data_IF_986566740211
#
_entry.id   IF_986566740211
#
_cell.length_a   1.000
_cell.length_b   1.000
_cell.length_c   1.000
_cell.angle_alpha   90.00
_cell.angle_beta   90.00
_cell.angle_gamma   90.00
#
_symmetry.space_group_name_H-M   'P 1'
#
loop_
_entity.id
_entity.type
_entity.pdbx_description
1 polymer ?
#
# COMPACT_ATOMS: atom_id res chain seq x y z
N UNK A 1 -4.01 -41.37 -19.21
CA UNK A 1 -3.21 -40.16 -19.29
C UNK A 1 -2.13 -40.14 -17.77
N UNK A 2 -1.24 -40.00 -17.56
CA UNK A 2 -0.32 -40.24 -16.54
C UNK A 2 -0.43 -38.63 -16.00
N UNK A 3 -1.11 -38.60 -14.97
CA UNK A 3 -0.56 -37.30 -14.32
C UNK A 3 0.87 -36.79 -14.02
N UNK A 4 1.61 -35.54 -14.41
CA UNK A 4 2.77 -35.11 -14.84
C UNK A 4 2.89 -35.17 -12.78
N UNK A 5 3.64 -35.78 -11.98
CA UNK A 5 3.70 -34.99 -11.01
C UNK A 5 4.40 -33.74 -11.11
N UNK A 6 3.80 -32.55 -10.24
CA UNK A 6 3.93 -31.41 -10.27
C UNK A 6 5.50 -30.74 -9.61
N UNK A 7 6.47 -30.85 -10.55
CA UNK A 7 8.05 -30.99 -9.96
C UNK A 7 7.67 -29.38 -8.64
N UNK A 8 8.43 -30.16 -7.44
CA UNK A 8 8.35 -28.76 -6.39
C UNK A 8 9.32 -28.23 -6.94
N UNK A 9 9.53 -26.58 -5.86
CA UNK A 9 10.71 -25.75 -6.35
C UNK A 9 11.28 -26.29 -5.05
N UNK A 10 12.79 -26.01 -5.53
CA UNK A 10 13.79 -26.59 -4.66
C UNK A 10 14.13 -25.35 -3.63
N UNK A 11 14.91 -25.51 -2.92
CA UNK A 11 15.54 -24.02 -1.81
C UNK A 11 15.74 -23.01 -2.55
N UNK A 12 17.05 -23.09 -3.21
CA UNK A 12 17.26 -22.90 -4.40
C UNK A 12 16.42 -21.94 -5.17
N UNK A 13 15.88 -22.29 -5.98
CA UNK A 13 14.85 -22.16 -6.56
C UNK A 13 13.84 -21.37 -6.40
N UNK A 14 13.14 -21.73 -5.29
CA UNK A 14 12.48 -21.00 -4.05
C UNK A 14 12.92 -19.54 -3.99
N UNK A 15 13.87 -19.43 -3.22
CA UNK A 15 14.61 -18.11 -2.50
C UNK A 15 14.86 -17.08 -4.49
N UNK A 16 15.33 -18.18 -4.94
CA UNK A 16 15.35 -16.76 -6.72
C UNK A 16 14.32 -16.41 -7.10
N UNK A 17 13.12 -17.38 -6.92
CA UNK A 17 11.50 -17.08 -7.24
C UNK A 17 11.22 -15.53 -6.23
N UNK A 18 11.64 -15.59 -5.21
CA UNK A 18 11.42 -14.61 -4.46
C UNK A 18 12.21 -13.34 -4.39
N UNK A 19 13.13 -13.74 -4.67
CA UNK A 19 14.16 -12.26 -5.09
C UNK A 19 13.58 -11.50 -6.34
N UNK A 20 13.86 -12.39 -7.22
CA UNK A 20 12.95 -11.52 -8.58
C UNK A 20 11.61 -10.95 -8.26
N UNK A 21 10.97 -11.75 -7.62
CA UNK A 21 9.25 -10.84 -7.13
C UNK A 21 9.58 -9.80 -6.59
N UNK A 22 10.48 -9.66 -5.37
CA UNK A 22 11.00 -8.57 -4.68
C UNK A 22 11.49 -7.62 -5.68
N UNK A 23 12.28 -7.63 -6.95
CA UNK A 23 12.86 -6.54 -7.41
C UNK A 23 11.46 -6.48 -8.50
N UNK A 24 10.68 -6.39 -8.36
CA UNK A 24 9.53 -6.23 -9.51
C UNK A 24 9.00 -7.02 -10.56
N UNK A 25 9.88 -8.04 -11.03
CA UNK A 25 9.54 -9.26 -11.76
C UNK A 25 7.96 -9.46 -12.45
N UNK A 26 7.44 -9.29 -13.26
CA UNK A 26 6.16 -10.34 -13.74
C UNK A 26 6.16 -12.01 -13.35
N UNK A 27 5.23 -12.30 -13.06
CA UNK A 27 5.05 -13.81 -13.16
C UNK A 27 4.83 -14.25 -14.44
N UNK A 28 5.07 -13.85 -15.26
CA UNK A 28 5.30 -14.21 -17.00
C UNK A 28 7.11 -14.61 -17.06
N UNK A 29 7.76 -13.40 -16.39
CA UNK A 29 9.02 -13.62 -16.80
C UNK A 29 9.87 -14.30 -15.81
N UNK A 30 9.10 -14.42 -14.56
CA UNK A 30 9.63 -14.86 -13.42
C UNK A 30 9.57 -16.41 -13.97
N UNK A 31 8.38 -16.93 -14.84
CA UNK A 31 8.16 -18.67 -15.25
C UNK A 31 9.18 -18.43 -16.06
N UNK A 32 9.07 -17.91 -17.43
CA UNK A 32 10.15 -18.25 -18.01
C UNK A 32 11.40 -18.71 -18.21
N UNK A 33 12.19 -18.06 -16.84
CA UNK A 33 13.43 -18.03 -16.24
C UNK A 33 13.41 -19.45 -15.77
N UNK A 34 12.12 -20.54 -14.99
CA UNK A 34 12.45 -21.43 -14.96
C UNK A 34 11.84 -22.65 -15.34
N UNK A 35 10.97 -21.96 -16.60
CA UNK A 35 10.33 -23.48 -17.26
C UNK A 35 9.24 -23.55 -16.66
N UNK A 36 8.51 -22.32 -16.37
CA UNK A 36 7.15 -22.86 -15.49
C UNK A 36 5.94 -21.76 -16.18
N UNK A 37 5.43 -22.07 -15.80
CA UNK A 37 3.50 -21.34 -16.00
C UNK A 37 3.81 -20.41 -15.40
N UNK A 38 2.98 -19.00 -15.40
CA UNK A 38 3.12 -17.91 -14.41
C UNK A 38 2.01 -18.45 -13.56
N UNK A 39 1.00 -19.10 -13.90
CA UNK A 39 0.30 -20.03 -12.74
C UNK A 39 1.21 -20.91 -11.90
N UNK A 40 1.91 -21.58 -12.34
CA UNK A 40 3.18 -21.96 -11.10
C UNK A 40 3.49 -21.36 -9.92
N UNK A 41 4.18 -19.93 -10.63
CA UNK A 41 4.99 -19.42 -9.90
C UNK A 41 3.32 -18.18 -8.70
N UNK A 42 2.26 -18.09 -8.96
CA UNK A 42 1.44 -17.48 -8.66
C UNK A 42 0.91 -18.55 -7.84
N UNK A 43 1.14 -19.75 -7.68
CA UNK A 43 0.49 -21.03 -6.90
C UNK A 43 1.49 -20.84 -6.02
N UNK A 44 2.53 -21.21 -5.70
CA UNK A 44 3.96 -20.65 -5.12
C UNK A 44 4.27 -19.38 -4.02
N UNK A 45 3.56 -18.34 -5.15
CA UNK A 45 4.05 -16.89 -4.23
C UNK A 45 2.47 -16.81 -3.02
N UNK A 46 0.93 -17.42 -3.82
CA UNK A 46 0.06 -17.50 -3.58
C UNK A 46 -0.23 -17.40 -1.89
N UNK A 47 0.29 -19.09 -0.96
CA UNK A 47 0.19 -19.00 0.09
C UNK A 47 0.77 -17.59 1.35
N UNK A 48 1.83 -17.06 0.98
CA UNK A 48 2.65 -16.12 1.48
C UNK A 48 1.78 -14.71 0.96
N UNK A 49 0.82 -14.69 0.51
CA UNK A 49 0.30 -13.63 -0.12
C UNK A 49 1.15 -12.44 -1.06
N UNK A 50 2.24 -13.07 -1.62
CA UNK A 50 3.48 -12.23 -2.11
C UNK A 50 4.31 -11.66 -1.13
N UNK A 51 4.16 -12.03 0.00
CA UNK A 51 5.44 -11.45 0.93
C UNK A 51 6.20 -12.64 1.49
N UNK A 52 7.50 -12.34 0.86
CA UNK A 52 8.38 -13.21 1.18
C UNK A 52 8.56 -13.93 2.69
N UNK A 53 8.33 -15.54 3.01
CA UNK A 53 8.92 -15.26 4.55
C UNK A 53 9.80 -14.80 4.93
N UNK A 54 9.99 -14.35 6.32
CA UNK A 54 11.48 -14.34 6.72
C UNK A 54 12.01 -15.61 6.82
N UNK A 55 13.45 -15.26 6.20
CA UNK A 55 14.85 -16.66 6.41
C UNK A 55 14.73 -16.82 8.00
N UNK A 56 14.72 -18.30 8.04
CA UNK A 56 14.50 -18.67 9.54
C UNK A 56 16.01 -19.01 10.26
N UNK A 57 16.04 -18.21 11.20
CA UNK A 57 17.21 -17.87 11.88
C UNK A 57 17.99 -18.79 13.08
N UNK A 58 18.53 -19.68 13.35
CA UNK A 58 18.47 -20.17 14.63
C UNK A 58 19.56 -19.14 15.54
N UNK A 59 18.98 -19.43 16.95
CA UNK A 59 20.07 -18.63 17.66
C UNK A 59 20.91 -19.60 18.07
N UNK A 60 21.74 -18.52 18.40
CA UNK A 60 23.33 -19.21 18.74
C UNK A 60 23.48 -20.14 20.38
N UNK A 61 22.38 -20.01 20.63
CA UNK A 61 22.29 -21.10 22.14
C UNK A 61 21.87 -22.25 21.88
N UNK A 62 20.98 -22.57 20.36
CA UNK A 62 20.69 -24.01 19.80
C UNK A 62 21.77 -24.36 19.21
N UNK A 63 22.04 -25.66 19.68
CA UNK A 63 22.83 -26.63 19.14
C UNK A 63 22.66 -26.66 17.25
N UNK A 64 23.76 -26.57 16.46
CA UNK A 64 23.60 -26.55 14.97
C UNK A 64 23.63 -28.24 14.35
N UNK A 65 23.62 -27.69 13.29
CA UNK A 65 23.76 -29.72 12.69
C UNK A 65 24.60 -30.10 13.35
N UNK A 66 26.24 -29.10 12.68
CA UNK A 66 27.57 -29.27 13.59
C UNK A 66 27.45 -30.08 14.90
N UNK A 67 27.31 -29.62 15.62
CA UNK A 67 27.01 -29.62 17.30
C UNK A 67 26.39 -31.25 17.40
N UNK A 68 24.90 -31.31 16.50
CA UNK A 68 24.18 -32.75 16.65
C UNK A 68 25.22 -33.57 15.79
N UNK A 69 26.22 -33.60 14.32
CA UNK A 69 26.84 -34.08 13.57
C UNK A 69 28.34 -35.22 15.15
N UNK A 70 28.34 -33.89 16.04
CA UNK A 70 29.74 -33.86 17.09
C UNK A 70 28.95 -35.21 18.05
N UNK A 71 28.00 -34.58 18.52
CA UNK A 71 27.23 -35.81 19.12
C UNK A 71 27.13 -37.20 18.67
N UNK A 72 26.58 -37.20 17.17
CA UNK A 72 26.21 -38.61 16.77
C UNK A 72 27.84 -39.32 16.90
N UNK A 73 28.84 -38.68 16.52
CA UNK A 73 29.97 -39.40 16.40
C UNK A 73 30.37 -39.87 17.83
N UNK A 74 30.91 -39.05 18.74
CA UNK A 74 30.83 -39.05 20.04
C UNK A 74 30.08 -40.41 20.72
N UNK A 75 28.69 -40.63 20.55
CA UNK A 75 28.16 -41.70 21.10
C UNK A 75 28.70 -43.13 20.22
N UNK A 76 28.95 -43.02 18.83
CA UNK A 76 29.44 -44.08 17.67
C UNK A 76 30.26 -44.28 18.79
N UNK A 77 31.54 -43.88 18.67
CA UNK A 77 32.80 -44.29 19.42
C UNK A 77 32.78 -44.28 20.90
N UNK A 78 31.38 -43.97 21.53
CA UNK A 78 31.27 -44.45 23.11
C UNK A 78 31.98 -43.44 23.80
N UNK A 79 32.22 -42.33 23.80
CA UNK A 79 32.36 -41.14 24.85
C UNK A 79 31.54 -41.00 25.73
N UNK A 80 31.68 -40.28 26.64
CA UNK A 80 31.06 -40.13 27.38
C UNK A 80 29.92 -38.34 27.11
N UNK A 81 28.99 -38.23 27.99
CA UNK A 81 27.82 -37.68 27.70
C UNK A 81 28.46 -35.82 27.84
N UNK A 82 29.53 -36.09 29.09
CA UNK A 82 29.64 -35.22 29.90
C UNK A 82 31.81 -34.50 28.96
N UNK A 83 32.00 -35.40 28.17
CA UNK A 83 33.13 -35.02 27.52
C UNK A 83 32.42 -34.79 25.75
N UNK A 84 31.63 -35.17 25.53
CA UNK A 84 30.95 -34.46 23.92
C UNK A 84 30.17 -33.09 24.57
N UNK A 85 29.91 -32.64 25.33
CA UNK A 85 29.48 -31.55 26.15
C UNK A 85 30.56 -30.36 26.16
N UNK A 86 31.41 -31.38 26.98
CA UNK A 86 32.98 -30.44 26.96
C UNK A 86 33.46 -29.62 25.60
N UNK A 87 33.59 -30.54 25.19
CA UNK A 87 34.14 -30.33 23.26
C UNK A 87 33.16 -29.63 22.42
N UNK A 88 31.88 -29.64 23.02
CA UNK A 88 30.90 -28.58 22.14
C UNK A 88 30.66 -27.46 23.37
N UNK A 89 31.59 -27.10 24.37
CA UNK A 89 31.11 -25.75 25.17
C UNK A 89 29.83 -25.91 25.49
N UNK A 90 28.83 -26.62 25.89
CA UNK A 90 28.06 -27.12 25.96
C UNK A 90 27.76 -27.81 27.38
N UNK A 91 26.39 -27.03 28.56
CA UNK A 91 26.44 -28.01 29.71
C UNK A 91 25.69 -29.34 29.24
N UNK A 92 26.63 -30.13 30.17
CA UNK A 92 26.22 -32.00 30.09
C UNK A 92 24.69 -32.35 29.76
N UNK A 93 23.58 -31.51 30.46
CA UNK A 93 22.21 -31.60 30.64
C UNK A 93 21.72 -31.12 28.95
N UNK A 94 22.44 -30.29 28.59
CA UNK A 94 21.94 -29.81 27.01
C UNK A 94 22.21 -31.39 26.24
N UNK A 95 22.84 -32.11 26.41
CA UNK A 95 23.25 -33.14 25.56
C UNK A 95 22.42 -34.32 25.92
N UNK A 96 22.07 -34.60 27.16
CA UNK A 96 21.41 -35.23 27.81
C UNK A 96 20.07 -35.01 27.16
N UNK A 97 19.63 -34.18 27.11
CA UNK A 97 18.26 -33.38 27.18
C UNK A 97 18.20 -33.28 25.37
N UNK A 98 18.84 -33.90 24.65
CA UNK A 98 18.93 -33.74 22.80
C UNK A 98 18.97 -35.21 22.75
N UNK A 99 19.29 -36.46 23.01
CA UNK A 99 19.71 -37.33 23.09
C UNK A 99 17.62 -37.84 23.86
N UNK A 100 17.83 -37.51 25.13
CA UNK A 100 16.05 -38.10 25.16
C UNK A 100 15.45 -37.99 24.42
N UNK A 101 15.05 -36.43 23.91
CA UNK A 101 14.18 -36.16 23.19
C UNK A 101 13.83 -36.70 21.43
N UNK A 102 15.36 -37.27 20.82
CA UNK A 102 15.44 -38.02 20.07
C UNK A 102 15.40 -39.13 19.96
N UNK A 103 15.32 -40.06 20.59
CA UNK A 103 15.01 -41.74 20.88
C UNK A 103 16.56 -42.14 21.45
N UNK A 104 16.93 -41.42 22.11
CA UNK A 104 18.25 -42.14 22.98
C UNK A 104 19.48 -42.56 22.27
N UNK A 105 20.47 -43.37 22.96
CA UNK A 105 21.54 -43.38 22.14
C UNK A 105 21.61 -44.45 20.98
N UNK A 106 20.77 -45.28 20.80
CA UNK A 106 20.72 -45.99 20.13
C UNK A 106 20.06 -46.28 18.85
N UNK A 107 19.27 -44.74 18.91
CA UNK A 107 18.23 -44.12 17.79
C UNK A 107 18.29 -42.62 17.49
N UNK A 108 19.93 -42.03 17.94
CA UNK A 108 19.49 -41.15 17.45
C UNK A 108 20.44 -40.56 16.02
N UNK A 109 19.90 -39.60 15.20
CA UNK A 109 20.74 -39.44 14.03
C UNK A 109 20.64 -37.43 14.23
N UNK A 110 21.78 -37.08 13.90
CA UNK A 110 21.87 -35.80 14.01
C UNK A 110 21.34 -34.95 12.89
N UNK A 111 20.97 -35.21 11.25
CA UNK A 111 19.62 -34.57 10.39
C UNK A 111 18.31 -35.09 10.71
N UNK A 112 17.98 -36.28 11.80
CA UNK A 112 16.54 -36.28 12.08
C UNK A 112 16.54 -35.59 13.08
N UNK A 113 16.89 -35.38 14.21
CA UNK A 113 17.27 -34.46 15.75
C UNK A 113 17.17 -32.98 14.98
N UNK A 114 17.94 -32.60 14.03
CA UNK A 114 17.60 -31.39 13.48
C UNK A 114 16.90 -30.70 12.83
N UNK A 115 16.20 -31.69 12.03
CA UNK A 115 14.33 -31.63 11.52
C UNK A 115 13.57 -31.38 12.36
N UNK A 116 13.77 -32.38 13.17
CA UNK A 116 12.74 -32.33 14.61
C UNK A 116 13.07 -31.02 15.16
N UNK A 117 13.85 -30.29 15.59
CA UNK A 117 14.71 -29.34 16.26
C UNK A 117 13.76 -27.66 15.31
N UNK A 118 14.23 -27.68 13.86
CA UNK A 118 13.51 -26.90 13.26
C UNK A 118 11.76 -26.92 13.36
N UNK A 119 11.36 -28.24 13.72
CA UNK A 119 9.92 -28.39 13.37
C UNK A 119 9.23 -27.90 15.10
N UNK A 120 9.72 -28.50 15.84
CA UNK A 120 9.60 -27.70 17.18
C UNK A 120 9.83 -26.67 17.51
N UNK A 121 10.48 -25.91 16.93
CA UNK A 121 10.75 -24.40 16.63
C UNK A 121 9.77 -23.44 15.97
N UNK A 122 9.03 -24.54 15.62
CA UNK A 122 7.28 -23.71 14.49
C UNK A 122 6.61 -23.46 15.65
N UNK A 123 6.99 -22.68 16.50
CA UNK A 123 5.81 -21.89 17.91
C UNK A 123 4.78 -20.77 16.94
N UNK A 124 4.05 -20.77 16.56
CA UNK A 124 2.97 -19.85 16.17
C UNK A 124 2.71 -18.67 16.99
N UNK A 125 3.35 -17.68 16.58
CA UNK A 125 3.01 -16.22 17.48
C UNK A 125 2.07 -15.78 17.21
N UNK A 126 0.90 -15.52 18.07
CA UNK A 126 -0.01 -14.71 17.37
C UNK A 126 0.21 -13.25 17.26
N UNK A 127 -0.15 -12.99 16.59
CA UNK A 127 0.19 -11.26 16.27
C UNK A 127 -0.37 -10.43 17.28
N UNK A 128 -0.45 -9.36 16.70
CA UNK A 128 -0.99 -8.22 17.81
C UNK A 128 -2.42 -8.22 18.01
N UNK A 129 -3.20 -7.65 16.07
CA UNK A 129 -4.34 -8.04 15.80
C UNK A 129 -4.95 -9.08 16.51
N UNK A 130 -4.61 -10.25 16.63
CA UNK A 130 -5.23 -11.49 17.16
C UNK A 130 -5.62 -11.50 18.43
N UNK A 131 -5.00 -11.23 19.48
CA UNK A 131 -5.00 -10.36 20.73
C UNK A 131 -5.62 -9.59 20.92
N UNK A 132 -5.53 -8.73 20.32
CA UNK A 132 -6.53 -6.94 20.68
C UNK A 132 -7.74 -7.10 20.33
N UNK A 133 -8.63 -7.51 20.46
CA UNK A 133 -9.64 -7.82 19.44
C UNK A 133 -10.63 -6.10 19.21
N UNK A 134 -9.99 -5.29 20.34
CA UNK A 134 -10.57 -3.87 19.87
C UNK A 134 -9.86 -3.23 18.81
N UNK A 135 -8.38 -3.26 18.77
CA UNK A 135 -7.84 -3.36 17.41
C UNK A 135 -7.78 -3.27 16.34
N UNK A 136 -8.36 -4.74 16.39
CA UNK A 136 -8.80 -5.54 15.05
C UNK A 136 -9.80 -4.86 14.48
N UNK A 137 -10.77 -4.41 15.17
CA UNK A 137 -12.07 -4.04 15.11
C UNK A 137 -11.62 -3.02 14.72
N UNK A 138 -11.13 -1.78 15.16
CA UNK A 138 -11.00 -0.45 14.90
C UNK A 138 -10.20 -0.84 12.82
N UNK A 139 -8.94 -1.33 13.02
CA UNK A 139 -8.46 -1.58 11.87
C UNK A 139 -9.51 -2.37 10.83
N UNK A 140 -10.30 -3.75 10.91
CA UNK A 140 -11.49 -3.60 10.12
C UNK A 140 -12.19 -2.81 9.57
N UNK A 141 -12.82 -1.29 10.64
CA UNK A 141 -13.22 -0.51 10.13
C UNK A 141 -12.98 0.34 9.18
N UNK A 142 -11.68 0.77 9.00
CA UNK A 142 -11.03 1.72 8.93
C UNK A 142 -10.70 1.20 7.08
N UNK A 143 -10.25 -0.38 7.36
CA UNK A 143 -10.08 -0.71 6.07
C UNK A 143 -11.56 -1.00 5.11
N UNK A 144 -12.52 -1.36 6.11
CA UNK A 144 -13.70 -0.91 5.01
C UNK A 144 -14.60 0.38 4.46
N UNK A 145 -13.55 1.75 5.39
CA UNK A 145 -13.43 2.78 4.79
C UNK A 145 -12.82 3.34 3.87
N UNK A 146 -12.07 1.90 2.95
CA UNK A 146 -11.23 2.24 2.08
C UNK A 146 -9.74 2.79 2.44
N UNK A 147 -9.56 2.77 4.04
CA UNK A 147 -8.38 3.26 3.93
C UNK A 147 -6.86 2.13 3.78
N UNK A 148 -5.84 2.17 3.40
CA UNK A 148 -4.30 1.85 3.23
C UNK A 148 -4.16 1.44 4.76
N UNK A 149 -3.79 0.34 4.59
CA UNK A 149 -2.85 0.09 5.96
C UNK A 149 -1.39 0.52 6.53
N UNK A 150 -1.25 1.43 5.92
CA UNK A 150 -0.16 2.77 5.42
C UNK A 150 -1.30 3.87 6.58
N UNK A 151 -2.30 4.11 5.87
CA UNK A 151 -3.25 5.60 6.48
C UNK A 151 -3.14 4.91 8.19
N UNK A 152 -3.91 3.68 8.32
CA UNK A 152 -4.30 2.99 9.39
C UNK A 152 -3.11 2.94 10.64
N UNK A 153 -2.49 2.81 9.92
CA UNK A 153 -0.98 2.77 11.13
C UNK A 153 -0.50 3.81 11.38
N UNK A 154 -0.28 4.76 10.76
CA UNK A 154 0.34 6.39 10.97
C UNK A 154 -1.01 6.84 11.74
N UNK A 155 -1.96 6.99 11.51
CA UNK A 155 -3.53 7.57 12.03
C UNK A 155 -3.33 6.28 13.43
N UNK A 156 -3.16 5.66 14.04
CA UNK A 156 -3.47 4.73 15.00
C UNK A 156 -2.05 5.39 15.97
N UNK A 157 -1.36 5.69 15.59
CA UNK A 157 0.43 6.10 15.98
C UNK A 157 0.23 7.85 16.08
N UNK A 158 -0.68 8.61 15.77
CA UNK A 158 -1.25 10.00 15.58
C UNK A 158 -1.87 9.53 17.16
N UNK A 159 -3.09 9.31 16.79
CA UNK A 159 -4.47 9.62 17.77
C UNK A 159 -4.37 8.82 19.05
N UNK A 160 -3.33 7.71 18.85
CA UNK A 160 -3.04 7.13 20.10
C UNK A 160 -1.69 7.34 20.84
N UNK A 161 -0.94 8.22 21.18
CA UNK A 161 0.79 8.35 21.12
C UNK A 161 1.49 7.82 21.93
N UNK A 162 0.63 7.89 23.23
CA UNK A 162 1.14 7.11 24.45
C UNK A 162 0.25 5.32 24.91
N UNK A 163 -0.25 5.31 24.13
CA UNK A 163 -0.85 4.13 23.79
C UNK A 163 -0.43 2.78 22.98
N UNK A 164 0.61 1.98 23.74
CA UNK A 164 1.11 1.13 22.84
C UNK A 164 0.26 -0.38 21.95
N UNK A 165 -0.78 -0.52 22.82
CA UNK A 165 -1.94 -1.50 22.28
C UNK A 165 -2.06 -1.36 21.01
N UNK A 166 -2.44 0.26 20.74
CA UNK A 166 -2.47 0.69 19.85
C UNK A 166 -1.61 0.63 18.58
N UNK A 167 -0.54 0.49 18.97
CA UNK A 167 0.55 0.34 17.89
C UNK A 167 0.98 -0.45 16.89
N UNK A 168 0.66 -0.71 15.83
CA UNK A 168 0.83 -1.38 14.81
C UNK A 168 1.27 -1.23 13.30
N UNK A 169 1.95 -1.93 12.95
CA UNK A 169 2.83 -1.92 11.51
C UNK A 169 1.64 -2.18 10.13
N UNK A 170 1.72 -1.06 9.47
CA UNK A 170 1.35 -1.61 8.50
C UNK A 170 1.87 -2.97 7.56
N UNK A 171 2.74 -3.60 7.89
CA UNK A 171 2.90 -4.59 7.21
C UNK A 171 2.44 -5.72 7.42
N UNK A 172 2.10 -5.28 9.55
CA UNK A 172 1.55 -6.57 10.50
C UNK A 172 -0.25 -6.53 9.94
N UNK A 173 -0.32 -5.39 9.34
CA UNK A 173 -2.17 -5.56 8.23
C UNK A 173 -2.66 -6.06 6.97
N UNK A 174 -1.25 -5.58 6.39
CA UNK A 174 -1.09 -6.28 5.64
C UNK A 174 -0.65 -7.88 5.61
N UNK A 175 0.20 -8.39 6.04
CA UNK A 175 0.30 -10.00 7.06
C UNK A 175 -0.97 -10.56 7.51
N UNK A 176 -1.78 -9.59 7.78
CA UNK A 176 -2.98 -10.57 8.57
C UNK A 176 -4.15 -10.37 7.16
N UNK A 177 -3.91 -9.74 5.95
CA UNK A 177 -5.30 -9.55 5.57
C UNK A 177 -4.57 -10.31 4.51
N UNK A 178 -3.41 -11.00 4.04
CA UNK A 178 -2.54 -11.74 2.87
C UNK A 178 -2.42 -13.04 3.15
N UNK A 179 -1.59 -13.24 4.52
CA UNK A 179 -1.18 -14.64 4.94
C UNK A 179 -2.32 -15.34 5.39
N UNK A 180 -3.40 -16.14 5.14
CA UNK A 180 -4.57 -16.83 5.35
C UNK A 180 -4.37 -17.73 6.38
N UNK A 181 -3.06 -18.10 6.74
CA UNK A 181 -2.87 -19.01 7.72
C UNK A 181 -2.84 -18.35 9.33
N UNK A 182 -3.48 -17.03 8.90
CA UNK A 182 -2.97 -16.00 10.34
C UNK A 182 -4.67 -15.27 10.70
N UNK A 183 -5.55 -15.29 9.79
CA UNK A 183 -6.98 -15.38 9.69
C UNK A 183 -7.66 -14.58 10.50
N UNK A 184 -7.00 -13.45 10.87
CA UNK A 184 -7.39 -12.56 11.99
C UNK A 184 -8.08 -11.39 11.37
N UNK A 185 -8.00 -10.88 10.08
CA UNK A 185 -8.98 -10.14 9.02
C UNK A 185 -9.33 -10.35 8.24
N UNK A 186 -11.04 -10.45 8.40
CA UNK A 186 -11.77 -11.16 7.02
C UNK A 186 -10.94 -10.91 5.36
N UNK A 187 -10.99 -12.02 4.69
CA UNK A 187 -10.25 -11.77 3.38
C UNK A 187 -11.42 -10.58 2.41
N UNK A 188 -12.44 -10.11 2.83
CA UNK A 188 -13.42 -9.80 1.86
C UNK A 188 -12.64 -8.12 2.23
N UNK A 189 -11.84 -7.98 3.09
CA UNK A 189 -11.66 -6.36 3.72
C UNK A 189 -10.18 -6.09 2.29
N UNK A 190 -9.48 -7.19 1.83
CA UNK A 190 -8.88 -7.40 0.61
C UNK A 190 -9.38 -6.37 -0.70
N UNK A 191 -10.56 -6.57 -0.62
CA UNK A 191 -11.66 -5.63 -1.68
C UNK A 191 -11.70 -4.38 -1.34
N UNK A 192 -11.15 -3.84 -0.37
CA UNK A 192 -11.08 -2.19 -0.08
C UNK A 192 -9.52 -2.02 -0.12
N UNK A 193 -8.73 -2.43 -0.25
CA UNK A 193 -7.63 -2.20 -0.73
C UNK A 193 -7.58 -1.63 -2.46
N UNK A 194 -6.63 -0.81 -2.54
CA UNK A 194 -6.71 0.40 -4.06
C UNK A 194 -5.98 -0.25 -4.81
N UNK A 195 -5.36 -1.73 -5.06
CA UNK A 195 -5.31 -2.48 -5.94
C UNK A 195 -6.21 -3.31 -6.22
N UNK A 196 -6.77 -4.26 -5.07
CA UNK A 196 -7.66 -4.94 -5.24
C UNK A 196 -7.57 -6.50 -5.83
N UNK A 197 -5.89 -6.89 -5.79
CA UNK A 197 -4.79 -8.00 -5.97
C UNK A 197 -5.04 -9.03 -4.62
N UNK A 198 -4.91 -10.29 -5.21
CA UNK A 198 -5.02 -11.31 -4.47
C UNK A 198 -3.59 -11.96 -3.79
N UNK A 199 -2.52 -11.17 -4.49
CA UNK A 199 -1.42 -11.03 -4.30
C UNK A 199 -0.83 -9.73 -4.20
N UNK A 200 0.20 -9.03 -2.93
CA UNK A 200 1.01 -8.01 -3.16
C UNK A 200 1.90 -7.49 -3.87
N UNK A 201 2.35 -6.62 -4.58
CA UNK A 201 3.25 -6.36 -5.46
C UNK A 201 4.43 -5.88 -5.14
N UNK A 202 5.80 -6.14 -5.45
CA UNK A 202 6.97 -4.84 -5.30
C UNK A 202 6.38 -3.46 -5.40
N UNK A 203 6.93 -2.65 -4.49
CA UNK A 203 7.02 -1.02 -4.89
C UNK A 203 8.23 -0.70 -6.17
N UNK A 204 8.64 -1.54 -7.06
CA UNK A 204 9.84 -1.61 -8.17
C UNK A 204 8.92 -1.96 -9.66
N UNK A 205 7.60 -2.32 -9.20
CA UNK A 205 7.01 -2.53 -10.80
C UNK A 205 6.28 -1.66 -11.31
N UNK A 206 7.10 -0.74 -12.29
CA UNK A 206 7.17 0.26 -13.06
C UNK A 206 5.77 -0.08 -14.28
N UNK A 207 4.63 1.23 -14.37
CA UNK A 207 3.17 1.56 -15.36
C UNK A 207 4.11 2.92 -16.11
N UNK A 208 3.59 2.72 -17.52
CA UNK A 208 3.90 3.54 -18.38
C UNK A 208 3.06 4.23 -18.59
N UNK A 209 2.86 5.70 -18.54
CA UNK A 209 1.38 6.22 -19.30
C UNK A 209 1.98 7.29 -20.72
N UNK A 210 1.40 7.60 -21.49
CA UNK A 210 1.45 8.56 -22.35
C UNK A 210 0.49 9.82 -22.47
N UNK A 211 1.36 11.17 -23.07
CA UNK A 211 -0.05 12.82 -23.20
C UNK A 211 0.38 12.91 -24.40
N UNK A 212 -0.87 13.70 -24.92
CA UNK A 212 -0.94 15.04 -25.99
C UNK A 212 -1.42 16.31 -26.04
N UNK A 213 -1.60 17.13 -26.25
CA UNK A 213 -2.52 18.57 -26.30
C UNK A 213 -1.55 19.88 -26.23
N UNK A 214 -2.58 20.85 -27.49
CA UNK A 214 -1.81 22.33 -27.19
C UNK A 214 -3.01 23.26 -27.21
N UNK A 215 -2.73 24.35 -26.50
CA UNK A 215 -3.88 25.52 -26.69
C UNK A 215 -3.13 26.97 -26.66
N UNK A 216 -3.95 27.83 -26.75
CA UNK A 216 -3.14 29.22 -27.33
C UNK A 216 -3.88 30.27 -25.76
N UNK A 217 -3.07 31.38 -25.41
CA UNK A 217 -3.66 32.36 -24.58
C UNK A 217 -3.56 31.85 -23.22
N UNK A 218 -2.63 31.23 -22.93
CA UNK A 218 -2.35 31.02 -21.35
C UNK A 218 -1.16 31.61 -21.08
N UNK A 219 -1.65 32.05 -19.11
CA UNK A 219 -1.12 32.50 -18.68
C UNK A 219 -0.31 30.98 -18.46
N UNK A 220 0.90 31.15 -18.32
CA UNK A 220 2.03 29.94 -17.94
C UNK A 220 2.61 29.61 -16.42
N UNK A 221 2.18 28.43 -15.66
CA UNK A 221 2.73 28.11 -14.27
C UNK A 221 3.82 28.73 -14.25
N UNK A 222 4.97 29.36 -15.09
CA UNK A 222 6.46 30.46 -14.17
C UNK A 222 5.96 31.48 -14.11
N UNK A 223 4.85 31.82 -14.66
CA UNK A 223 4.21 33.21 -14.11
C UNK A 223 3.72 33.04 -12.53
N UNK A 224 3.51 31.98 -12.05
CA UNK A 224 2.52 31.82 -10.54
C UNK A 224 3.41 32.88 -9.86
N UNK A 225 2.57 33.27 -8.71
CA UNK A 225 3.97 33.90 -7.79
C UNK A 225 4.43 32.57 -6.70
N UNK A 226 5.40 32.64 -6.16
CA UNK A 226 6.26 31.71 -5.47
C UNK A 226 5.45 31.16 -4.38
N UNK A 227 4.58 32.38 -3.45
CA UNK A 227 3.69 31.36 -2.64
C UNK A 227 2.99 30.35 -2.75
N UNK A 228 2.71 30.00 -3.92
CA UNK A 228 1.68 29.08 -4.75
C UNK A 228 2.88 27.72 -4.86
N UNK A 229 4.37 27.89 -4.63
CA UNK A 229 5.27 26.70 -5.22
C UNK A 229 5.21 26.04 -3.65
N UNK A 230 5.86 26.76 -2.82
CA UNK A 230 5.64 26.15 -1.31
C UNK A 230 4.75 25.34 -0.64
N UNK A 231 3.69 25.53 -1.61
CA UNK A 231 2.30 24.63 -0.92
C UNK A 231 2.17 24.98 1.09
N UNK A 232 2.79 25.84 1.06
CA UNK A 232 2.83 26.46 2.59
C UNK A 232 1.37 27.42 2.62
N UNK A 233 1.01 28.25 1.91
CA UNK A 233 -0.30 29.25 1.58
C UNK A 233 -1.88 28.02 0.79
N UNK A 234 -2.67 28.45 1.79
CA UNK A 234 -3.94 27.82 1.40
C UNK A 234 -4.41 28.25 0.27
N UNK A 235 -5.84 27.77 -0.23
CA UNK A 235 -6.56 28.71 -1.13
C UNK A 235 -5.96 28.24 -2.57
N UNK A 236 -4.99 27.12 -2.92
CA UNK A 236 -4.13 27.17 -4.48
C UNK A 236 -4.90 25.74 -4.99
N UNK A 237 -5.14 25.38 -5.84
CA UNK A 237 -6.24 24.59 -6.28
C UNK A 237 -5.89 23.90 -8.00
N UNK A 238 -5.41 22.81 -7.43
CA UNK A 238 -5.03 21.63 -8.77
C UNK A 238 -6.51 21.18 -9.61
N UNK A 239 -6.59 21.65 -10.48
CA UNK A 239 -7.89 20.82 -11.00
C UNK A 239 -7.92 19.79 -12.36
N UNK A 240 -8.55 18.90 -12.72
CA UNK A 240 -8.69 17.76 -13.64
C UNK A 240 -9.73 17.71 -14.01
N UNK A 241 -10.01 16.65 -15.44
CA UNK A 241 -11.38 15.83 -15.67
C UNK A 241 -10.72 14.49 -15.54
N UNK A 242 -11.72 13.45 -14.40
CA UNK A 242 -11.71 11.96 -14.31
C UNK A 242 -12.44 11.83 -15.40
N UNK A 243 -11.78 10.77 -16.54
CA UNK A 243 -12.52 10.35 -17.53
C UNK A 243 -13.36 9.05 -17.50
N UNK A 244 -14.38 8.80 -18.00
CA UNK A 244 -14.94 7.56 -17.78
C UNK A 244 -15.13 6.54 -19.15
N UNK A 245 -15.82 5.84 -19.13
CA UNK A 245 -16.81 5.32 -20.71
C UNK A 245 -17.81 6.02 -21.02
N UNK A 246 -18.30 6.25 -22.31
CA UNK A 246 -19.42 7.17 -22.47
C UNK A 246 -19.50 8.44 -22.68
N UNK A 247 -18.25 8.32 -22.96
CA UNK A 247 -17.79 10.45 -22.62
C UNK A 247 -18.05 11.23 -21.33
N UNK A 248 -18.37 10.59 -20.47
CA UNK A 248 -18.64 10.41 -19.08
C UNK A 248 -17.19 11.45 -17.75
N UNK A 249 -17.42 12.24 -17.83
CA UNK A 249 -16.11 13.26 -16.61
C UNK A 249 -17.14 13.43 -15.77
N UNK A 250 -16.06 13.39 -14.17
CA UNK A 250 -16.12 13.73 -13.11
C UNK A 250 -14.98 15.19 -13.03
N UNK A 251 -15.31 16.57 -12.58
CA UNK A 251 -14.28 17.88 -12.18
C UNK A 251 -13.71 17.16 -10.98
N UNK A 252 -12.83 16.97 -10.69
CA UNK A 252 -11.72 17.01 -9.52
C UNK A 252 -11.04 18.57 -8.93
N UNK A 253 -11.38 18.76 -8.25
CA UNK A 253 -10.88 20.19 -7.57
C UNK A 253 -9.82 20.10 -6.29
N UNK A 254 -8.42 19.70 -6.37
CA UNK A 254 -7.35 19.57 -5.00
C UNK A 254 -7.06 20.83 -4.44
N UNK A 255 -6.70 20.82 -3.33
CA UNK A 255 -6.26 22.25 -2.71
C UNK A 255 -4.91 21.54 -2.36
N UNK A 256 -4.14 22.35 -2.66
CA UNK A 256 -2.43 21.95 -2.70
C UNK A 256 -1.72 21.77 -1.08
N UNK A 257 -2.30 22.73 -0.13
CA UNK A 257 -1.74 22.41 0.88
C UNK A 257 -2.53 22.02 1.71
N UNK A 258 -3.72 21.69 2.05
CA UNK A 258 -4.44 20.32 3.20
C UNK A 258 -5.10 19.59 2.03
N UNK A 259 -4.72 19.12 0.99
CA UNK A 259 -5.22 18.28 0.04
C UNK A 259 -6.69 17.81 0.19
N UNK A 260 -7.50 18.93 0.41
CA UNK A 260 -8.89 18.75 0.15
C UNK A 260 -9.69 18.49 -1.33
N UNK A 261 -10.52 17.72 -1.20
CA UNK A 261 -11.03 17.47 -2.46
C UNK A 261 -12.41 17.71 -2.91
N UNK A 262 -12.64 18.65 -3.83
CA UNK A 262 -14.14 18.64 -4.11
C UNK A 262 -14.02 17.93 -5.72
N UNK A 263 -15.33 17.68 -5.52
CA UNK A 263 -15.46 16.65 -7.04
C UNK A 263 -17.29 17.58 -7.72
N UNK A 264 -16.84 17.69 -9.03
CA UNK A 264 -18.13 18.21 -9.45
C UNK A 264 -18.91 17.65 -10.65
N UNK A 265 -19.99 17.49 -10.44
CA UNK A 265 -20.82 16.10 -12.32
C UNK A 265 -20.91 17.35 -13.32
N UNK A 266 -20.22 16.99 -14.23
CA UNK A 266 -20.12 17.70 -15.50
C UNK A 266 -21.24 17.06 -16.70
N UNK A 267 -22.27 17.49 -17.63
CA UNK A 267 -22.55 16.77 -18.42
C UNK A 267 -21.86 16.35 -19.39
N UNK A 268 -20.80 17.28 -19.68
CA UNK A 268 -20.04 17.08 -21.41
C UNK A 268 -18.58 17.55 -20.78
N UNK A 269 -17.48 17.62 -21.61
CA UNK A 269 -16.60 17.89 -21.79
C UNK A 269 -16.43 19.05 -22.55
N UNK A 270 -17.44 19.90 -22.95
CA UNK A 270 -17.45 21.02 -23.51
C UNK A 270 -16.97 22.35 -22.48
N UNK A 271 -16.51 23.37 -22.93
CA UNK A 271 -15.83 24.29 -21.90
C UNK A 271 -16.90 24.38 -21.55
N UNK A 272 -18.39 25.37 -21.60
CA UNK A 272 -19.13 25.86 -21.13
C UNK A 272 -19.12 25.23 -19.69
N UNK A 273 -19.76 23.50 -19.76
CA UNK A 273 -19.99 22.94 -18.90
C UNK A 273 -19.27 22.62 -17.85
N UNK A 274 -17.82 22.48 -18.20
CA UNK A 274 -16.71 22.35 -17.27
C UNK A 274 -16.64 23.80 -16.35
N UNK A 275 -16.96 24.87 -16.77
CA UNK A 275 -16.53 26.44 -16.62
C UNK A 275 -17.45 26.52 -15.19
N UNK A 276 -19.16 26.10 -15.90
CA UNK A 276 -20.22 26.36 -14.98
C UNK A 276 -19.90 25.37 -13.75
N UNK A 277 -19.43 24.22 -13.51
CA UNK A 277 -19.22 23.71 -12.81
C UNK A 277 -18.01 23.67 -11.87
N UNK A 278 -17.43 24.73 -12.28
CA UNK A 278 -16.03 24.77 -11.58
C UNK A 278 -16.27 26.62 -10.89
N UNK A 279 -17.55 27.12 -11.15
CA UNK A 279 -17.79 28.37 -10.88
C UNK A 279 -19.01 28.15 -9.69
N UNK A 280 -19.76 27.04 -10.08
CA UNK A 280 -20.88 26.64 -8.78
C UNK A 280 -19.88 26.02 -7.16
N UNK A 281 -18.72 25.02 -7.93
CA UNK A 281 -17.62 24.42 -6.69
C UNK A 281 -16.98 26.16 -6.24
N UNK A 282 -16.63 26.77 -6.56
CA UNK A 282 -16.12 28.22 -6.10
C UNK A 282 -16.58 28.99 -5.57
N UNK A 283 -18.00 29.73 -5.63
CA UNK A 283 -18.96 30.14 -4.92
C UNK A 283 -19.07 29.36 -3.43
N UNK A 284 -19.17 27.95 -3.44
CA UNK A 284 -19.02 27.08 -2.02
C UNK A 284 -17.70 27.95 -0.97
N UNK A 285 -16.72 28.15 -1.72
CA UNK A 285 -15.54 27.96 -0.50
C UNK A 285 -15.63 29.59 -0.25
N UNK A 286 -14.86 30.07 0.88
CA UNK A 286 -14.47 31.33 1.57
C UNK A 286 -13.88 31.70 0.18
N UNK A 287 -13.73 33.22 -0.04
CA UNK A 287 -13.05 33.73 -0.69
C UNK A 287 -11.44 33.94 -0.49
N UNK A 288 -10.95 34.17 0.89
CA UNK A 288 -9.60 33.23 1.20
C UNK A 288 -9.00 32.31 0.56
N UNK A 289 -9.83 31.19 0.78
CA UNK A 289 -8.90 29.66 0.29
C UNK A 289 -9.58 29.33 -0.99
N UNK A 290 -9.78 30.53 -2.14
CA UNK A 290 -9.71 30.13 -3.80
C UNK A 290 -9.18 31.06 -4.08
N UNK A 291 -7.59 30.96 -4.56
CA UNK A 291 -6.57 32.42 -5.00
C UNK A 291 -6.28 31.89 -6.01
N UNK A 292 -6.18 30.51 -6.41
CA UNK A 292 -5.63 29.98 -8.12
C UNK A 292 -5.89 28.62 -8.16
N UNK A 293 -6.22 29.11 -9.76
CA UNK A 293 -6.91 27.58 -10.25
C UNK A 293 -5.51 27.02 -10.99
N UNK A 294 -4.91 26.20 -10.88
CA UNK A 294 -3.85 25.53 -11.55
C UNK A 294 -4.52 24.40 -12.72
N UNK A 295 -4.23 24.23 -14.28
CA UNK A 295 -5.14 23.29 -15.22
C UNK A 295 -3.90 23.12 -15.67
N UNK A 296 -4.35 21.71 -16.88
CA UNK A 296 -3.80 21.17 -17.78
C UNK A 296 -3.76 21.90 -18.94
N UNK A 297 -3.44 21.87 -20.08
CA UNK A 297 -3.50 22.95 -21.19
C UNK A 297 -4.86 22.15 -22.09
N UNK A 298 -6.11 21.54 -21.49
CA UNK A 298 -6.58 21.17 -21.89
C UNK A 298 -8.13 22.03 -22.60
N UNK A 299 -8.62 21.08 -23.92
CA UNK A 299 -9.59 22.06 -24.49
C UNK A 299 -11.11 22.50 -23.77
N UNK A 300 -11.59 22.09 -23.02
CA UNK A 300 -11.93 22.08 -21.59
C UNK A 300 -11.85 23.43 -20.77
N UNK A 301 -10.83 23.92 -21.02
CA UNK A 301 -10.62 25.34 -20.39
C UNK A 301 -10.91 26.51 -21.08
N UNK A 302 -10.79 26.15 -22.73
CA UNK A 302 -11.12 27.04 -23.39
C UNK A 302 -11.64 28.28 -23.15
N UNK A 303 -12.51 28.36 -22.22
CA UNK A 303 -13.26 29.50 -21.54
C UNK A 303 -13.08 30.10 -20.25
N UNK A 304 -11.06 29.43 -19.73
CA UNK A 304 -11.20 30.12 -18.62
C UNK A 304 -11.03 31.57 -18.37
N UNK A 305 -11.11 32.47 -19.40
CA UNK A 305 -11.73 33.83 -18.69
C UNK A 305 -12.68 34.28 -18.26
N UNK A 306 -14.13 33.19 -18.11
CA UNK A 306 -15.18 33.64 -18.03
C UNK A 306 -15.23 32.96 -16.53
N UNK A 307 -14.74 32.18 -16.00
CA UNK A 307 -14.56 31.88 -15.15
C UNK A 307 -13.87 32.65 -14.26
N UNK A 308 -12.50 33.30 -14.46
CA UNK A 308 -11.39 34.21 -13.77
C UNK A 308 -12.30 35.53 -13.41
N UNK A 309 -13.31 35.96 -14.37
CA UNK A 309 -14.69 36.87 -14.61
C UNK A 309 -15.62 36.98 -13.49
N UNK A 310 -16.26 35.35 -13.25
CA UNK A 310 -17.27 35.22 -12.32
C UNK A 310 -16.83 34.96 -10.86
N UNK A 311 -15.56 34.80 -10.68
CA UNK A 311 -14.83 34.81 -9.06
C UNK A 311 -13.64 35.15 -8.69
N UNK A 312 -13.13 35.98 -9.55
CA UNK A 312 -11.85 36.97 -9.45
C UNK A 312 -10.21 35.76 -9.22
N UNK A 313 -10.73 34.71 -9.74
CA UNK A 313 -10.00 33.49 -9.19
C UNK A 313 -8.61 33.63 -10.56
N UNK A 314 -7.62 33.74 -10.39
CA UNK A 314 -6.36 33.63 -11.78
C UNK A 314 -6.48 32.01 -11.82
N UNK A 315 -6.16 31.79 -12.78
CA UNK A 315 -5.83 30.19 -13.65
C UNK A 315 -4.29 30.19 -14.19
N UNK A 316 -3.81 29.43 -14.03
CA UNK A 316 -2.12 29.07 -14.55
C UNK A 316 -2.47 27.38 -15.00
N UNK A 317 -1.70 27.71 -16.08
CA UNK A 317 -1.51 26.51 -17.26
C UNK A 317 -0.13 25.41 -17.14
N UNK A 318 0.13 24.03 -16.96
CA UNK A 318 1.04 23.30 -17.07
C UNK A 318 1.32 23.67 -17.81
N UNK A 319 3.12 23.37 -17.89
CA UNK A 319 4.19 23.27 -19.24
C UNK A 319 3.49 21.90 -19.57
N UNK A 320 3.91 21.82 -21.06
CA UNK A 320 3.38 21.03 -21.77
C UNK A 320 4.51 19.49 -21.55
N UNK A 321 3.87 18.48 -20.89
CA UNK A 321 4.52 17.24 -20.78
C UNK A 321 4.70 17.35 -19.19
N UNK A 322 4.53 18.05 -18.77
CA UNK A 322 5.01 18.74 -16.99
C UNK A 322 3.91 17.64 -16.01
N UNK A 323 3.72 16.90 -16.59
CA UNK A 323 2.81 16.09 -15.14
C UNK A 323 2.68 16.33 -13.59
N UNK A 324 4.30 16.37 -13.09
CA UNK A 324 4.60 16.42 -11.89
C UNK A 324 4.47 17.48 -11.03
N UNK A 325 3.51 18.96 -12.08
CA UNK A 325 3.38 20.07 -11.36
C UNK A 325 1.73 20.16 -10.97
N UNK A 326 1.32 18.78 -11.05
CA UNK A 326 -0.05 18.50 -10.53
C UNK A 326 -0.12 17.71 -9.60
N UNK A 327 1.17 17.34 -9.12
CA UNK A 327 1.02 16.30 -8.48
C UNK A 327 -0.02 15.69 -7.37
N UNK A 328 -0.51 16.67 -6.89
CA UNK A 328 -1.35 16.40 -5.84
C UNK A 328 -2.63 15.68 -6.11
N UNK A 329 -3.25 16.51 -7.71
CA UNK A 329 -4.37 16.07 -8.58
C UNK A 329 -4.25 14.79 -8.97
N UNK A 330 -2.80 14.40 -9.71
CA UNK A 330 -2.65 13.23 -10.25
C UNK A 330 -2.65 11.78 -9.16
N UNK A 331 -2.35 11.91 -7.60
CA UNK A 331 -2.57 11.25 -6.59
C UNK A 331 -4.03 11.42 -6.21
N UNK A 332 -4.49 11.91 -6.25
CA UNK A 332 -5.96 12.21 -6.11
C UNK A 332 -6.62 10.93 -7.22
N UNK A 333 -6.97 11.48 -8.43
CA UNK A 333 -7.35 10.72 -9.39
C UNK A 333 -7.03 9.35 -9.38
N UNK A 334 -5.70 8.76 -8.62
CA UNK A 334 -5.14 7.80 -8.85
C UNK A 334 -6.74 6.98 -7.35
N UNK A 335 -6.70 7.96 -6.17
CA UNK A 335 -7.26 7.33 -5.04
C UNK A 335 -9.20 7.25 -5.91
N UNK A 336 -9.45 8.29 -6.81
CA UNK A 336 -10.89 8.29 -7.06
C UNK A 336 -10.95 6.80 -7.51
N UNK A 337 -9.76 6.16 -8.46
CA UNK A 337 -9.63 4.95 -9.08
C UNK A 337 -11.06 3.77 -7.92
N UNK A 338 -10.85 3.98 -7.07
CA UNK A 338 -11.45 2.62 -5.92
C UNK A 338 -12.87 3.30 -6.03
N UNK A 339 -13.41 4.43 -6.20
CA UNK A 339 -14.85 4.41 -6.30
C UNK A 339 -15.25 4.27 -7.36
N UNK A 340 -14.30 4.85 -8.78
CA UNK A 340 -14.95 5.42 -10.04
C UNK A 340 -13.87 4.87 -10.68
N UNK A 341 -13.79 3.39 -11.12
CA UNK A 341 -12.91 2.44 -11.53
C UNK A 341 -12.87 2.95 -13.58
N UNK A 342 -11.75 2.68 -14.41
CA UNK A 342 -11.66 3.45 -15.48
C UNK A 342 -12.10 2.28 -16.12
N UNK A 343 -13.25 3.00 -17.28
CA UNK A 343 -13.93 2.02 -18.07
C UNK A 343 -15.44 1.98 -17.58
N UNK A 344 -15.92 2.47 -16.71
CA UNK A 344 -17.19 2.91 -16.18
C UNK A 344 -18.19 4.30 -16.67
N UNK A 345 -19.26 3.93 -16.52
CA UNK A 345 -19.67 5.29 -16.89
C UNK A 345 -20.28 6.14 -16.19
N UNK A 346 -19.30 7.58 -15.65
CA UNK A 346 -19.54 7.91 -14.76
C UNK A 346 -20.98 9.02 -14.41
N UNK A 347 -21.76 8.88 -15.51
CA UNK A 347 -22.55 9.98 -15.93
C UNK A 347 -23.95 9.62 -14.57
N UNK A 348 -23.66 8.36 -14.41
CA UNK A 348 -24.84 7.67 -13.29
C UNK A 348 -24.75 8.24 -12.17
N UNK A 349 -23.79 8.71 -11.48
CA UNK A 349 -23.67 9.61 -10.19
C UNK A 349 -24.27 10.76 -10.35
N UNK A 350 -24.96 10.68 -9.18
CA UNK A 350 -25.27 12.04 -8.94
C UNK A 350 -24.43 13.13 -7.92
N UNK A 351 -24.77 13.96 -7.83
CA UNK A 351 -23.60 15.35 -7.51
C UNK A 351 -23.19 14.54 -5.50
N UNK A 352 -24.51 14.45 -5.33
CA UNK A 352 -24.65 13.82 -3.87
C UNK A 352 -23.63 12.15 -3.61
N UNK A 353 -23.33 11.93 -4.63
CA UNK A 353 -22.66 10.35 -4.39
C UNK A 353 -21.44 10.87 -4.82
N UNK A 354 -21.12 11.82 -5.55
CA UNK A 354 -19.99 13.01 -5.79
C UNK A 354 -19.16 13.28 -3.93
N UNK A 355 -20.21 14.56 -3.98
CA UNK A 355 -19.99 14.79 -2.60
C UNK A 355 -19.80 13.81 -1.47
N UNK A 356 -20.51 12.83 -1.15
CA UNK A 356 -20.40 11.63 -0.53
C UNK A 356 -18.61 10.99 -0.67
N UNK A 357 -17.92 10.68 -1.48
CA UNK A 357 -16.61 10.33 -2.37
C UNK A 357 -16.01 11.21 -1.79
N UNK A 358 -16.01 12.43 -1.92
CA UNK A 358 -15.59 14.05 -1.66
C UNK A 358 -15.20 13.87 -0.17
N UNK A 359 -16.31 13.77 1.12
CA UNK A 359 -16.49 14.03 2.49
C UNK A 359 -15.09 12.20 2.68
N UNK A 360 -15.44 11.00 2.21
CA UNK A 360 -14.53 10.48 2.61
C UNK A 360 -13.12 9.90 2.19
N UNK A 361 -12.78 10.63 1.37
CA UNK A 361 -11.15 10.93 0.47
C UNK A 361 -10.67 12.15 1.77
N UNK A 362 -11.53 12.99 2.05
CA UNK A 362 -10.98 14.18 2.95
C UNK A 362 -11.21 13.99 4.33
N UNK A 363 -11.80 12.59 4.77
CA UNK A 363 -12.05 12.20 6.10
C UNK A 363 -10.41 10.86 5.69
N UNK A 364 -9.72 10.52 4.98
CA UNK A 364 -8.50 9.70 5.56
C UNK A 364 -7.34 10.82 5.28
N UNK A 365 -6.54 10.17 6.59
CA UNK A 365 -5.18 10.97 7.28
C UNK A 365 -4.56 10.58 5.67
N UNK A 366 -3.57 11.88 5.80
CA UNK A 366 -2.40 11.85 4.69
C UNK A 366 -0.79 12.10 5.02
N UNK A 367 -0.01 11.06 4.89
CA UNK A 367 1.40 11.14 5.38
C UNK A 367 1.54 12.22 5.10
N UNK A 368 1.80 12.93 4.19
CA UNK A 368 1.90 14.28 3.42
C UNK A 368 1.61 15.24 4.49
N UNK A 369 0.93 14.88 5.20
CA UNK A 369 0.40 15.98 6.63
C UNK A 369 0.11 15.62 7.99
N UNK A 370 1.44 14.49 8.30
CA UNK A 370 1.65 13.70 9.32
C UNK A 370 0.31 13.31 9.87
N UNK A 371 -0.25 12.45 8.90
CA UNK A 371 -1.01 11.92 9.45
C UNK A 371 -2.37 12.29 9.87
N UNK A 372 -2.50 13.62 9.74
CA UNK A 372 -3.97 14.36 9.71
C UNK A 372 -4.71 14.14 8.51
N UNK A 373 -6.15 14.54 8.75
CA UNK A 373 -6.46 14.52 7.40
C UNK A 373 -7.23 15.74 6.77
N UNK A 374 -7.52 15.75 5.55
CA UNK A 374 -7.45 16.79 4.91
C UNK A 374 -8.40 17.97 5.28
N UNK A 375 -9.62 17.36 5.50
CA UNK A 375 -10.66 17.71 6.62
C UNK A 375 -10.41 18.76 7.32
N UNK A 376 -9.96 18.23 8.38
CA UNK A 376 -8.99 18.79 9.95
C UNK A 376 -8.22 19.72 9.24
N UNK A 377 -7.25 19.91 8.14
CA UNK A 377 -6.38 20.83 7.95
C UNK A 377 -6.98 21.94 6.52
N UNK A 378 -7.85 21.75 6.72
CA UNK A 378 -8.74 22.57 5.77
C UNK A 378 -10.19 23.61 6.90
N UNK A 379 -10.44 22.61 7.57
CA UNK A 379 -11.09 23.73 8.51
C UNK A 379 -10.27 24.39 9.14
N UNK A 380 -9.26 23.87 9.68
CA UNK A 380 -8.36 25.12 10.50
C UNK A 380 -8.01 25.94 9.78
N UNK A 381 -7.56 25.98 8.01
CA UNK A 381 -7.43 26.93 7.41
C UNK A 381 -8.81 27.76 7.43
N UNK A 382 -10.21 27.39 7.24
CA UNK A 382 -10.97 28.39 7.84
C UNK A 382 -11.05 29.16 8.83
N UNK A 383 -11.11 28.20 9.91
CA UNK A 383 -10.99 29.32 11.40
C UNK A 383 -9.75 30.34 11.70
N UNK A 384 -8.58 30.26 10.53
CA UNK A 384 -7.67 31.28 10.77
C UNK A 384 -7.87 31.95 9.75
N UNK A 385 -8.94 32.23 8.90
CA UNK A 385 -9.63 33.30 8.46
C UNK A 385 -10.90 33.78 9.05
N UNK A 386 -11.37 33.76 9.80
CA UNK A 386 -12.26 34.27 10.61
C UNK A 386 -12.04 34.76 11.74
#
# INVERSE_FOLDING_TARGET
>A
MAKRRRRIFSAAESAEVWDRWQRGEGLKLIGRVFDRSSGAIFQHLKPHGGIRPPMRRRSRRVLSLADREEISRGIAVGISLRSIAASLGRAPSTVSRELARNGGHGRYRAAAADRQAWDRALRPKECKLARHQELRQLVAARLSENWSPEQIAGWLKHTYPDDEAYRVSHETIYRSLFVQARGVLKKDLQAHLRSGRAIRRSRHASSRSDSRGSLTDMISIRERPASVEDRAVPGHWEGDLLCGSSNSYIVTLVERHTRYVLLAKVRNRDSASVISALIEQAKRLPDELIKSLTWDRGKEMAQHRRFTLATDVAVYFCDPQSPWQRGSNENTNGLLRQYFPKGTNLAVHSQERLDEVARQLNGRPRKTLGFETPAQRFAACVAMTD
#
